data_IF_579520063467
#
_entry.id   IF_579520063467
#
_cell.length_a   1.000
_cell.length_b   1.000
_cell.length_c   1.000
_cell.angle_alpha   90.00
_cell.angle_beta   90.00
_cell.angle_gamma   90.00
#
_symmetry.space_group_name_H-M   'P 1'
#
loop_
_entity.id
_entity.type
_entity.pdbx_description
1 polymer ?
#
# COMPACT_ATOMS: atom_id res chain seq x y z
N UNK A 1 -5.24 -17.70 9.17
CA UNK A 1 -5.70 -16.13 8.59
C UNK A 1 -4.67 -16.90 7.37
N UNK A 2 -5.13 -16.63 5.80
CA UNK A 2 -4.63 -16.90 4.88
C UNK A 2 -4.38 -15.64 4.39
N UNK A 3 -2.91 -14.94 4.29
CA UNK A 3 -2.59 -13.58 3.53
C UNK A 3 -2.67 -13.54 2.06
N UNK A 4 -3.61 -12.69 1.35
CA UNK A 4 -4.06 -12.57 0.00
C UNK A 4 -2.79 -12.79 -0.81
N UNK A 5 -1.97 -12.03 -0.12
CA UNK A 5 -0.56 -12.16 -1.03
C UNK A 5 0.73 -11.56 0.15
N UNK A 6 2.27 -11.64 -0.15
CA UNK A 6 2.96 -11.84 0.78
C UNK A 6 3.22 -10.20 1.04
N UNK A 7 2.79 -10.07 2.55
CA UNK A 7 3.15 -8.40 2.87
C UNK A 7 1.57 -8.01 3.44
N UNK A 8 0.49 -8.40 2.93
CA UNK A 8 -0.99 -8.04 2.94
C UNK A 8 -1.14 -7.28 4.63
N UNK A 9 -0.17 -8.29 4.98
CA UNK A 9 -0.23 -7.70 6.54
C UNK A 9 0.66 -6.12 7.01
N UNK A 10 1.44 -6.17 6.04
CA UNK A 10 2.42 -4.86 6.10
C UNK A 10 1.90 -3.76 5.45
N UNK A 11 0.81 -3.72 4.35
CA UNK A 11 -0.26 -2.93 4.26
C UNK A 11 -1.31 -2.65 5.09
N UNK A 12 -1.77 -3.56 5.90
CA UNK A 12 -2.85 -3.28 6.73
C UNK A 12 -2.01 -2.41 8.19
N UNK A 13 -0.55 -2.92 8.39
CA UNK A 13 -0.33 -2.09 9.47
C UNK A 13 -0.03 -0.89 8.78
N UNK A 14 0.39 -0.55 8.02
CA UNK A 14 0.77 0.79 7.56
C UNK A 14 -0.86 1.66 7.94
N UNK A 15 -2.18 1.25 7.38
CA UNK A 15 -3.20 2.01 7.54
C UNK A 15 -3.63 1.82 9.01
N UNK A 16 -3.19 1.09 9.47
CA UNK A 16 -3.20 0.64 11.21
C UNK A 16 -2.53 2.11 12.45
N UNK A 17 -1.07 2.15 11.81
CA UNK A 17 -0.29 3.06 12.33
C UNK A 17 -0.02 4.61 11.84
N UNK A 18 -0.79 4.62 10.86
CA UNK A 18 -0.84 6.54 10.15
C UNK A 18 -2.10 7.04 10.54
N UNK A 19 -2.35 7.77 10.39
CA UNK A 19 -3.78 8.80 9.99
C UNK A 19 -3.93 8.95 8.74
N UNK A 20 -5.35 8.50 8.38
CA UNK A 20 -5.89 9.25 7.55
C UNK A 20 -5.15 10.39 6.59
N UNK A 21 -4.70 11.47 7.19
CA UNK A 21 -4.26 12.60 6.49
C UNK A 21 -2.74 12.39 6.14
N UNK A 22 -2.25 11.04 6.22
CA UNK A 22 -0.50 10.91 6.21
C UNK A 22 -0.38 9.51 4.75
N UNK A 23 -1.92 9.09 4.79
CA UNK A 23 -2.03 8.07 4.02
C UNK A 23 -1.60 8.05 2.34
N UNK A 24 -0.53 8.03 2.07
CA UNK A 24 -0.21 8.22 0.35
C UNK A 24 0.75 6.73 0.13
N UNK A 25 0.69 6.54 -1.06
CA UNK A 25 1.77 5.59 -1.88
C UNK A 25 3.15 5.36 -1.90
N UNK A 26 3.49 6.58 -1.71
CA UNK A 26 4.86 7.30 -1.63
C UNK A 26 5.21 7.29 -0.43
N UNK A 27 4.45 7.81 1.02
CA UNK A 27 4.96 7.50 2.10
C UNK A 27 5.26 5.83 2.86
N UNK A 28 4.00 5.17 2.05
CA UNK A 28 3.96 3.80 2.48
C UNK A 28 5.19 3.43 1.97
N UNK A 29 5.85 3.21 0.92
CA UNK A 29 6.90 2.99 -0.06
C UNK A 29 8.43 3.71 0.96
N UNK A 30 8.21 4.90 0.96
CA UNK A 30 9.14 5.51 1.74
C UNK A 30 9.42 4.78 3.74
N UNK A 31 8.51 4.68 4.11
CA UNK A 31 7.99 3.96 5.66
C UNK A 31 9.02 2.13 5.45
N UNK A 32 8.37 1.45 4.07
CA UNK A 32 8.50 -0.18 4.35
C UNK A 32 9.23 -0.42 2.78
N UNK A 33 10.14 0.34 2.04
CA UNK A 33 10.79 0.19 1.25
C UNK A 33 11.51 -1.17 1.22
N UNK A 34 12.16 -0.84 2.66
CA UNK A 34 13.32 -2.13 2.96
C UNK A 34 12.57 -3.61 3.76
N UNK A 35 11.13 -3.47 3.76
CA UNK A 35 10.65 -4.72 4.13
C UNK A 35 9.99 -4.94 2.56
N UNK A 36 9.51 -4.39 2.02
CA UNK A 36 9.11 -4.80 0.33
C UNK A 36 10.26 -5.51 -0.62
N UNK A 37 11.32 -5.21 -0.42
CA UNK A 37 12.57 -5.40 -1.40
C UNK A 37 12.53 -6.64 -0.91
N UNK A 38 11.78 -7.20 0.38
CA UNK A 38 12.51 -8.85 1.06
C UNK A 38 11.45 -9.86 0.80
N UNK A 39 10.31 -8.75 0.25
CA UNK A 39 8.37 -10.11 -0.05
C UNK A 39 8.82 -10.15 -1.43
N UNK A 40 8.28 -11.81 -1.99
CA UNK A 40 8.38 -11.72 -3.03
C UNK A 40 7.14 -10.67 -4.00
N UNK A 41 6.91 -10.71 -5.11
CA UNK A 41 8.20 -11.79 -6.23
C UNK A 41 9.12 -10.65 -6.06
N UNK A 42 10.51 -11.47 -5.65
CA UNK A 42 11.83 -10.47 -5.65
C UNK A 42 12.60 -10.25 -6.72
N UNK A 43 11.75 -9.17 -7.56
CA UNK A 43 12.01 -8.59 -8.62
C UNK A 43 12.99 -7.60 -8.40
N UNK A 44 14.39 -8.11 -9.12
CA UNK A 44 15.47 -6.48 -9.01
C UNK A 44 15.21 -5.56 -9.86
N UNK A 45 13.53 -5.71 -10.62
CA UNK A 45 13.17 -4.78 -11.03
C UNK A 45 12.01 -3.66 -10.21
N UNK A 46 12.49 -2.87 -9.74
CA UNK A 46 12.04 -1.93 -8.77
C UNK A 46 10.22 -1.22 -9.67
N UNK A 47 10.45 -1.37 -10.64
CA UNK A 47 9.47 -0.70 -11.41
C UNK A 47 8.34 -1.91 -11.63
N UNK A 48 8.27 -3.34 -11.61
CA UNK A 48 7.56 -3.73 -11.94
C UNK A 48 7.21 -4.53 -10.24
N UNK A 49 7.98 -4.20 -9.24
CA UNK A 49 7.16 -4.44 -7.81
C UNK A 49 6.34 -2.83 -7.44
N UNK A 50 6.57 -1.92 -8.17
CA UNK A 50 5.53 -0.32 -8.20
C UNK A 50 4.22 -0.93 -8.32
N UNK A 51 4.71 -0.87 -9.34
CA UNK A 51 2.99 -1.31 -9.95
C UNK A 51 2.69 -2.46 -9.34
N UNK A 52 2.47 -3.89 -8.93
CA UNK A 52 2.20 -4.94 -7.88
C UNK A 52 1.92 -4.21 -6.21
N UNK A 53 3.12 -3.88 -6.01
CA UNK A 53 2.57 -2.79 -4.63
C UNK A 53 1.46 -1.44 -4.54
N UNK A 54 1.30 -0.94 -5.65
CA UNK A 54 0.34 -0.39 -5.79
C UNK A 54 -1.07 -0.61 -5.62
N UNK A 55 -1.24 -1.26 -6.53
CA UNK A 55 -2.27 -2.23 -6.69
C UNK A 55 -2.85 -3.19 -5.19
N UNK A 56 -1.62 -3.79 -4.37
CA UNK A 56 -2.02 -4.31 -3.21
C UNK A 56 -2.40 -3.20 -2.32
N UNK A 57 -1.84 -1.69 -2.44
CA UNK A 57 -2.11 -1.13 -1.75
C UNK A 57 -3.33 -0.46 -1.49
N UNK A 58 -4.07 -0.07 -2.81
CA UNK A 58 -5.32 0.58 -3.16
C UNK A 58 -5.93 -1.02 -2.89
N UNK A 59 -6.01 -1.99 -3.21
CA UNK A 59 -6.77 -3.26 -3.11
C UNK A 59 -7.19 -3.37 -1.02
N UNK A 60 -6.24 -2.78 -0.10
CA UNK A 60 -6.32 -3.10 1.00
C UNK A 60 -7.30 -1.84 1.15
N UNK A 61 -6.57 -0.78 1.00
CA UNK A 61 -7.45 0.30 1.24
C UNK A 61 -8.60 0.54 1.38
N UNK A 62 -9.78 -0.05 -0.23
CA UNK A 62 -10.35 0.10 -0.69
C UNK A 62 -11.50 -0.42 0.52
N UNK A 63 -10.89 -1.24 1.71
CA UNK A 63 -11.64 -2.18 2.46
C UNK A 63 -11.75 -1.73 3.60
N UNK A 64 -11.15 -0.84 3.52
CA UNK A 64 -11.10 0.44 5.40
C UNK A 64 -12.14 1.52 5.01
N UNK A 65 -12.86 1.60 6.21
CA UNK A 65 -14.03 2.53 6.43
C UNK A 65 -13.94 4.01 5.73
N UNK A 66 -12.63 4.04 6.90
CA UNK A 66 -12.01 5.61 6.46
C UNK A 66 -11.63 5.60 5.09
N UNK A 67 -11.33 5.35 4.41
CA UNK A 67 -11.11 4.97 2.64
C UNK A 67 -12.02 5.79 2.11
N UNK A 68 -13.24 5.73 2.37
CA UNK A 68 -14.18 6.65 1.09
C UNK A 68 -14.30 8.50 1.72
N UNK A 69 -13.76 8.82 2.96
CA UNK A 69 -13.51 9.97 3.12
C UNK A 69 -12.05 10.64 2.74
N UNK A 70 -11.27 9.88 2.59
CA UNK A 70 -9.74 10.17 1.91
C UNK A 70 -9.76 9.64 0.18
N UNK A 71 -10.81 9.35 -0.36
CA UNK A 71 -10.97 9.08 -2.03
C UNK A 71 -10.47 9.98 -2.87
N UNK A 72 -10.71 11.29 -2.12
CA UNK A 72 -10.93 12.71 -3.05
C UNK A 72 -9.40 12.87 -3.36
N UNK A 73 -8.98 13.05 -2.71
CA UNK A 73 -6.48 12.57 -2.27
C UNK A 73 -6.54 11.95 -3.21
N UNK A 74 -7.18 10.48 -4.18
CA UNK A 74 -6.72 10.23 -5.21
C UNK A 74 -7.69 9.75 -6.55
N UNK A 75 -8.58 10.62 -6.67
CA UNK A 75 -9.32 11.03 -7.73
C UNK A 75 -9.27 12.46 -8.29
N UNK A 76 -8.33 13.20 -8.00
CA UNK A 76 -7.88 14.66 -8.39
C UNK A 76 -6.59 14.84 -9.15
N UNK A 77 -7.11 14.02 -10.26
CA UNK A 77 -6.06 15.00 -11.87
C UNK A 77 -7.26 14.25 -13.02
N UNK A 78 -8.66 15.24 -13.08
CA UNK A 78 -8.58 14.81 -14.62
C UNK A 78 -9.25 16.00 -14.98
#
# INVERSE_FOLDING_TARGET
MSERFPGESLVTQYFQKYSPKEWSYNHFLQRNRSAIVKLPPFSADWTGIDGAWQNRFLCVAKKIPAWEDSKWKWCGTS
#
